data_IF_961104114718
#
_entry.id   IF_961104114718
#
_cell.length_a   1.000
_cell.length_b   1.000
_cell.length_c   1.000
_cell.angle_alpha   90.00
_cell.angle_beta   90.00
_cell.angle_gamma   90.00
#
_symmetry.space_group_name_H-M   'P 1'
#
loop_
_entity.id
_entity.type
_entity.pdbx_description
1 polymer ?
#
# COMPACT_ATOMS: atom_id res chain seq x y z
N UNK A 1 5.65 -6.81 11.00
CA UNK A 1 5.96 -6.44 10.19
C UNK A 1 5.95 -4.79 10.26
N UNK A 2 7.64 -4.27 10.30
CA UNK A 2 7.37 -2.52 9.82
C UNK A 2 7.39 -1.74 8.56
N UNK A 3 7.13 -0.65 8.08
CA UNK A 3 6.92 0.08 7.47
C UNK A 3 8.26 -0.36 6.74
N UNK A 4 9.53 -0.28 6.12
CA UNK A 4 10.42 -0.64 6.23
C UNK A 4 10.78 -1.91 5.60
N UNK A 5 10.19 -2.94 6.38
CA UNK A 5 10.32 -4.14 5.89
C UNK A 5 8.69 -4.42 4.76
N UNK A 6 7.86 -3.62 4.53
CA UNK A 6 6.70 -3.79 3.66
C UNK A 6 7.60 -3.36 2.59
N UNK A 7 8.10 -1.96 2.45
CA UNK A 7 8.40 -1.36 1.25
C UNK A 7 9.64 -2.68 0.46
N UNK A 8 10.72 -3.18 1.25
CA UNK A 8 11.71 -3.97 0.94
C UNK A 8 10.63 -5.50 0.56
N UNK A 9 9.57 -5.71 0.95
CA UNK A 9 9.11 -6.40 0.13
C UNK A 9 8.49 -6.24 -1.36
N UNK A 10 7.64 -5.13 -1.02
CA UNK A 10 7.34 -4.78 -2.44
C UNK A 10 8.57 -4.92 -3.51
N UNK A 11 9.71 -4.19 -3.02
CA UNK A 11 10.85 -4.15 -4.19
C UNK A 11 11.28 -5.52 -4.65
N UNK A 12 11.51 -6.80 -3.43
CA UNK A 12 12.34 -7.40 -3.99
C UNK A 12 11.42 -9.03 -4.08
N UNK A 13 10.54 -8.95 -3.84
CA UNK A 13 9.28 -10.22 -3.65
C UNK A 13 8.16 -9.86 -4.85
N UNK A 14 8.16 -8.86 -4.77
CA UNK A 14 6.94 -8.52 -5.98
C UNK A 14 7.55 -7.92 -7.35
N UNK A 15 8.74 -6.30 -6.92
CA UNK A 15 9.50 -6.02 -8.04
C UNK A 15 8.03 -5.12 -8.77
N UNK A 16 7.35 -5.79 -9.74
CA UNK A 16 6.60 -4.35 -10.50
C UNK A 16 5.32 -4.66 -9.45
N UNK A 17 5.13 -3.14 -9.74
CA UNK A 17 3.20 -3.18 -9.30
C UNK A 17 2.74 -2.13 -9.94
N UNK A 18 1.50 -2.11 -10.00
CA UNK A 18 0.41 -1.52 -10.91
C UNK A 18 0.03 0.23 -9.55
N UNK A 19 0.96 1.41 -10.83
CA UNK A 19 0.97 2.64 -9.77
C UNK A 19 -0.37 3.06 -10.72
N UNK A 20 -1.09 4.16 -10.05
CA UNK A 20 -2.28 5.01 -10.57
C UNK A 20 -2.00 6.31 -10.30
N UNK A 21 -2.14 7.12 -11.25
CA UNK A 21 -2.08 8.60 -11.07
C UNK A 21 -3.36 8.87 -11.83
N UNK A 22 -3.85 10.39 -11.33
CA UNK A 22 -4.54 11.48 -12.03
C UNK A 22 -4.24 12.70 -13.16
N UNK A 23 -5.07 12.17 -14.10
CA UNK A 23 -5.11 12.79 -15.16
C UNK A 23 -5.51 14.07 -15.43
N UNK A 24 -5.51 14.97 -16.57
CA UNK A 24 -6.14 16.60 -16.40
C UNK A 24 -7.44 16.72 -16.23
N UNK A 25 -7.91 15.25 -16.11
CA UNK A 25 -9.72 15.01 -16.43
C UNK A 25 -10.38 14.68 -15.12
N UNK A 26 -9.15 14.53 -14.11
CA UNK A 26 -9.58 13.85 -12.89
C UNK A 26 -9.81 12.13 -12.52
N UNK A 27 -9.62 11.91 -13.95
CA UNK A 27 -9.69 10.06 -13.82
C UNK A 27 -8.75 9.67 -13.94
N UNK A 28 -8.44 8.36 -13.06
CA UNK A 28 -7.57 7.55 -12.59
C UNK A 28 -6.71 7.07 -14.03
N UNK A 29 -5.57 6.94 -14.40
CA UNK A 29 -4.62 5.99 -14.92
C UNK A 29 -3.56 5.29 -14.43
N UNK A 30 -3.74 4.02 -14.78
CA UNK A 30 -2.51 3.00 -14.40
C UNK A 30 -2.04 2.56 -15.52
N UNK A 31 -0.58 2.21 -14.75
CA UNK A 31 0.75 1.69 -15.73
C UNK A 31 1.36 0.74 -14.94
N UNK A 32 2.26 -0.32 -15.13
CA UNK A 32 3.00 -1.09 -14.36
C UNK A 32 3.96 -0.26 -14.56
N UNK A 33 5.05 0.15 -13.46
CA UNK A 33 6.17 0.26 -12.65
C UNK A 33 7.36 -1.07 -12.23
N UNK A 34 8.26 -0.57 -12.19
CA UNK A 34 9.01 -1.81 -11.49
C UNK A 34 9.89 -0.80 -10.34
N UNK A 35 9.67 -1.62 -8.83
CA UNK A 35 10.50 -0.97 -7.71
C UNK A 35 11.45 -1.11 -8.22
N UNK A 36 12.24 -0.58 -8.31
CA UNK A 36 13.83 -0.44 -8.52
C UNK A 36 14.58 -0.65 -7.18
N UNK A 37 14.03 0.20 -6.02
CA UNK A 37 14.78 -0.23 -4.75
C UNK A 37 14.23 0.20 -3.51
N UNK A 38 14.17 -0.01 -2.42
CA UNK A 38 13.42 0.30 -1.56
C UNK A 38 14.20 0.95 0.08
N UNK A 39 14.19 2.21 1.01
CA UNK A 39 14.67 2.24 1.83
C UNK A 39 13.44 2.25 3.32
N UNK A 40 13.74 2.73 4.15
CA UNK A 40 13.27 2.54 5.72
C UNK A 40 12.43 4.30 5.03
N UNK A 41 12.56 4.85 4.08
CA UNK A 41 12.00 6.26 3.97
C UNK A 41 11.22 6.07 2.47
N UNK A 42 11.07 5.09 1.86
CA UNK A 42 10.44 5.12 0.52
C UNK A 42 10.80 4.57 -0.29
N UNK A 43 10.03 4.23 -1.87
CA UNK A 43 9.98 3.58 -2.85
C UNK A 43 10.88 4.27 -4.28
N UNK A 44 11.91 3.74 -4.88
CA UNK A 44 12.75 4.50 -6.14
C UNK A 44 11.77 3.40 -7.40
N UNK A 45 11.64 4.51 -8.11
CA UNK A 45 11.10 4.19 -9.20
C UNK A 45 11.56 4.87 -10.61
N UNK A 46 11.91 4.28 -11.86
CA UNK A 46 12.21 5.14 -12.84
C UNK A 46 10.93 5.37 -14.24
N UNK A 47 10.78 6.51 -14.68
CA UNK A 47 10.12 6.91 -15.67
C UNK A 47 10.39 7.31 -17.06
N UNK A 48 10.20 7.38 -18.60
CA UNK A 48 10.99 7.87 -19.42
C UNK A 48 10.31 9.54 -19.34
N UNK A 49 11.00 10.46 -19.25
CA UNK A 49 10.29 12.04 -19.26
C UNK A 49 9.62 12.05 -20.65
N UNK A 50 8.69 11.38 -21.49
CA UNK A 50 8.20 11.29 -22.59
C UNK A 50 6.79 10.90 -22.50
N UNK A 51 6.53 10.23 -21.55
CA UNK A 51 5.43 9.49 -21.16
C UNK A 51 4.55 10.05 -20.13
N UNK A 52 3.31 9.90 -20.53
CA UNK A 52 2.55 10.70 -19.11
C UNK A 52 1.98 10.31 -18.49
N UNK A 53 2.75 9.45 -17.92
CA UNK A 53 2.79 9.22 -16.71
C UNK A 53 3.81 9.89 -15.87
N UNK A 54 4.95 10.24 -16.35
CA UNK A 54 5.67 11.39 -15.95
C UNK A 54 5.22 12.57 -15.78
N UNK A 55 4.49 13.06 -16.52
CA UNK A 55 3.54 14.53 -16.75
C UNK A 55 2.32 14.49 -15.33
N UNK A 56 2.11 13.35 -15.27
CA UNK A 56 0.75 13.24 -14.58
C UNK A 56 1.37 13.43 -12.93
N UNK A 57 2.89 12.72 -12.89
CA UNK A 57 4.17 12.64 -11.37
C UNK A 57 4.28 14.09 -11.11
N UNK A 58 4.50 15.09 -11.89
CA UNK A 58 5.19 16.08 -12.31
C UNK A 58 3.94 17.22 -11.60
N UNK A 59 2.78 17.02 -12.13
CA UNK A 59 1.27 17.68 -12.11
C UNK A 59 0.75 17.43 -10.48
N UNK A 60 0.67 16.37 -10.21
CA UNK A 60 -0.30 15.88 -9.16
C UNK A 60 1.01 16.08 -7.93
N UNK A 61 2.45 15.79 -7.94
CA UNK A 61 3.56 15.35 -6.83
C UNK A 61 3.03 13.86 -6.39
N UNK A 62 1.88 13.01 -7.02
CA UNK A 62 1.29 11.73 -6.19
C UNK A 62 0.89 10.83 -6.39
N UNK A 63 1.21 9.54 -5.77
CA UNK A 63 1.46 8.15 -6.39
C UNK A 63 0.66 7.79 -5.94
N UNK A 64 -0.69 6.64 -6.11
CA UNK A 64 -0.81 4.97 -5.48
C UNK A 64 -0.28 4.00 -5.94
N UNK A 65 -0.06 2.82 -5.59
CA UNK A 65 0.69 2.05 -6.20
C UNK A 65 0.11 0.31 -5.54
N UNK A 66 -0.13 -0.84 -6.30
CA UNK A 66 -0.33 -1.71 -5.86
C UNK A 66 0.27 -2.96 -6.33
N UNK A 67 0.92 -3.73 -5.31
CA UNK A 67 1.58 -5.04 -6.06
C UNK A 67 0.95 -6.38 -4.95
N UNK A 68 1.33 -7.38 -5.92
CA UNK A 68 0.73 -8.62 -5.62
C UNK A 68 1.48 -9.48 -5.90
N UNK A 69 1.87 -10.56 -4.67
CA UNK A 69 2.57 -11.93 -4.23
C UNK A 69 1.35 -13.08 -4.22
N UNK A 70 1.55 -14.03 -5.15
CA UNK A 70 0.90 -15.47 -4.89
C UNK A 70 0.61 -16.19 -5.82
N UNK A 71 0.48 -17.42 -6.07
CA UNK A 71 -0.14 -18.24 -7.26
C UNK A 71 -2.27 -18.38 -7.13
N UNK A 72 -2.20 -18.25 -5.85
CA UNK A 72 -3.33 -18.56 -6.22
C UNK A 72 -4.40 -17.43 -5.01
N UNK A 73 -5.13 -17.20 -4.87
CA UNK A 73 -6.03 -16.07 -4.02
C UNK A 73 -6.04 -16.02 -2.74
N UNK A 74 -6.09 -17.35 -2.03
CA UNK A 74 -5.85 -17.79 -0.54
C UNK A 74 -4.25 -17.96 -0.47
N UNK A 75 -3.45 -17.47 -1.63
CA UNK A 75 -2.20 -17.43 -0.87
C UNK A 75 -1.13 -16.25 -1.52
N UNK A 76 -2.16 -15.01 -1.75
CA UNK A 76 -1.59 -14.24 -1.89
C UNK A 76 -1.37 -13.10 -1.11
N UNK A 77 -0.44 -12.01 -1.16
CA UNK A 77 -0.16 -11.03 -0.19
C UNK A 77 -0.30 -9.86 -0.74
N UNK A 78 -0.88 -9.06 -0.16
CA UNK A 78 -1.22 -7.74 -1.59
C UNK A 78 -0.20 -6.27 -0.38
N UNK A 79 0.32 -5.38 -1.17
CA UNK A 79 0.50 -4.37 -0.62
C UNK A 79 0.44 -3.34 -1.61
N UNK A 80 -0.75 -2.50 -1.01
CA UNK A 80 -1.40 -1.10 -1.19
C UNK A 80 -0.52 0.13 -0.86
N UNK A 81 0.01 0.81 -1.60
CA UNK A 81 1.03 2.14 -1.16
C UNK A 81 0.43 3.39 -1.43
N UNK A 82 0.70 4.41 -0.95
CA UNK A 82 0.47 5.75 -1.44
C UNK A 82 0.83 7.16 -0.95
N UNK A 83 1.13 7.94 -1.38
CA UNK A 83 1.92 9.33 -0.91
C UNK A 83 2.27 10.21 -1.90
N UNK A 84 3.33 11.18 -1.11
CA UNK A 84 3.77 12.33 -2.10
C UNK A 84 5.02 11.55 -2.69
N UNK A 85 5.53 12.03 -4.23
CA UNK A 85 6.60 11.48 -4.84
C UNK A 85 7.50 12.72 -5.56
N UNK A 86 8.79 12.71 -5.67
CA UNK A 86 9.77 13.64 -6.21
C UNK A 86 10.45 13.03 -7.20
N UNK A 87 10.50 14.03 -7.69
CA UNK A 87 11.70 13.89 -8.96
C UNK A 87 12.96 13.70 -8.26
N UNK A 88 14.31 12.90 -8.38
CA UNK A 88 15.60 13.03 -8.48
C UNK A 88 16.31 13.40 -9.97
N UNK A 89 15.77 13.26 -10.59
CA UNK A 89 16.36 13.19 -11.54
C UNK A 89 17.03 11.94 -12.25
N UNK A 90 18.58 12.43 -13.20
CA UNK A 90 19.12 11.00 -13.55
C UNK A 90 20.27 11.00 -12.78
N UNK A 91 21.00 11.43 -11.58
CA UNK A 91 21.53 11.01 -10.42
C UNK A 91 21.59 9.79 -10.11
N UNK A 92 20.76 8.98 -9.47
CA UNK A 92 20.62 7.91 -9.12
C UNK A 92 20.69 6.46 -10.24
N UNK A 93 20.02 7.26 -11.06
CA UNK A 93 20.79 5.85 -12.49
C UNK A 93 21.47 5.06 -12.66
N UNK A 94 22.89 5.24 -12.29
CA UNK A 94 23.62 4.39 -12.49
C UNK A 94 23.60 3.09 -11.33
N UNK A 95 23.47 3.72 -10.09
CA UNK A 95 23.36 2.79 -8.68
C UNK A 95 21.87 1.79 -9.01
N UNK A 96 20.79 2.15 -9.60
CA UNK A 96 19.70 1.76 -9.99
C UNK A 96 19.40 0.33 -11.04
N UNK A 97 21.07 0.80 -12.12
CA UNK A 97 21.01 0.03 -13.23
C UNK A 97 21.75 -1.05 -12.49
N UNK A 98 23.06 -1.04 -11.72
CA UNK A 98 23.57 -1.73 -10.94
C UNK A 98 22.99 -2.80 -10.32
N UNK A 99 21.84 -2.22 -9.38
CA UNK A 99 21.09 -3.12 -8.42
C UNK A 99 19.65 -4.03 -9.54
N UNK A 100 19.81 -3.46 -11.08
CA UNK A 100 18.48 -3.83 -11.92
C UNK A 100 19.13 -4.07 -13.17
N UNK A 101 20.27 -5.28 -13.34
CA UNK A 101 20.64 -5.25 -14.83
C UNK A 101 20.12 -5.70 -15.86
N UNK A 102 19.04 -5.74 -15.91
CA UNK A 102 17.97 -6.26 -17.10
C UNK A 102 17.31 -4.88 -18.00
N UNK A 103 17.90 -3.36 -16.94
CA UNK A 103 18.01 -2.32 -17.60
C UNK A 103 18.48 -1.42 -18.31
N UNK A 104 19.85 -2.70 -18.52
CA UNK A 104 20.55 -2.22 -19.79
C UNK A 104 20.41 -3.04 -21.03
N UNK A 105 19.76 -3.93 -21.18
CA UNK A 105 19.05 -4.62 -21.97
C UNK A 105 17.91 -3.16 -23.01
N UNK A 106 17.05 -3.53 -21.92
CA UNK A 106 16.03 -2.26 -22.34
C UNK A 106 16.39 -0.50 -22.61
N UNK A 107 17.38 -0.28 -22.55
CA UNK A 107 18.42 1.29 -22.51
C UNK A 107 20.12 0.74 -22.15
N UNK A 108 20.78 0.06 -23.44
CA UNK A 108 22.16 -0.40 -23.31
C UNK A 108 23.32 0.76 -23.39
N UNK A 109 22.68 2.00 -23.62
CA UNK A 109 23.73 2.72 -23.66
C UNK A 109 23.43 4.36 -23.04
N UNK A 110 24.48 5.38 -22.70
CA UNK A 110 24.02 6.51 -21.88
C UNK A 110 23.47 7.26 -23.00
N UNK A 111 23.22 7.38 -23.79
CA UNK A 111 22.33 8.22 -24.87
C UNK A 111 20.92 8.21 -24.74
N UNK A 112 20.56 6.35 -24.75
CA UNK A 112 18.94 6.16 -24.72
C UNK A 112 18.52 6.25 -23.17
N UNK A 113 19.90 5.98 -22.12
CA UNK A 113 19.38 6.42 -20.88
C UNK A 113 19.18 7.79 -20.31
N UNK A 114 19.25 9.07 -21.67
CA UNK A 114 18.72 10.05 -21.07
C UNK A 114 17.68 10.98 -21.10
N UNK A 115 16.66 9.73 -21.39
CA UNK A 115 15.36 9.99 -21.57
C UNK A 115 14.95 9.94 -19.92
N UNK A 116 15.78 8.83 -19.32
CA UNK A 116 14.79 8.56 -17.52
C UNK A 116 15.33 9.60 -16.97
N UNK A 117 14.30 9.56 -15.67
CA UNK A 117 14.46 10.25 -14.69
C UNK A 117 14.22 9.04 -13.74
N UNK A 118 14.43 9.36 -12.48
CA UNK A 118 14.05 8.81 -10.87
C UNK A 118 13.00 10.12 -10.36
N UNK A 119 12.19 8.69 -9.48
CA UNK A 119 11.35 9.21 -8.45
C UNK A 119 11.61 8.76 -7.43
N UNK A 120 11.56 9.22 -6.09
CA UNK A 120 11.35 8.57 -4.72
C UNK A 120 9.52 9.11 -4.34
N UNK A 121 8.73 7.86 -3.78
CA UNK A 121 8.14 7.90 -3.30
C UNK A 121 8.54 8.31 -1.66
N UNK A 122 8.51 9.56 -1.36
CA UNK A 122 9.16 9.33 -0.36
C UNK A 122 8.38 9.60 1.42
N UNK A 123 6.88 9.66 1.09
CA UNK A 123 5.92 9.96 2.75
C UNK A 123 4.97 9.35 2.35
N UNK A 124 4.50 8.86 2.69
CA UNK A 124 2.94 8.06 2.51
C UNK A 124 2.53 7.13 3.85
N UNK A 125 1.63 6.09 3.06
CA UNK A 125 0.82 5.31 4.32
C UNK A 125 0.74 4.14 2.58
N UNK A 126 0.38 2.83 3.92
CA UNK A 126 0.29 1.72 3.31
C UNK A 126 -0.49 0.63 3.68
N UNK A 127 -1.08 -0.11 3.58
CA UNK A 127 -1.72 -1.60 3.68
C UNK A 127 -1.03 -2.63 3.59
N UNK A 128 -0.47 -3.62 4.31
CA UNK A 128 -0.64 -4.94 3.94
C UNK A 128 -1.80 -6.13 4.39
N UNK A 129 -2.00 -6.54 3.38
CA UNK A 129 -2.62 -7.61 3.41
C UNK A 129 -2.53 -8.93 2.78
N UNK A 130 -2.54 -10.04 3.80
CA UNK A 130 -2.18 -11.46 3.67
C UNK A 130 -3.54 -12.37 3.41
N UNK A 131 -3.62 -12.92 2.58
CA UNK A 131 -4.61 -14.10 2.66
C UNK A 131 -4.22 -15.25 2.91
N UNK A 132 -2.95 -15.64 2.87
CA UNK A 132 -2.20 -16.96 3.23
C UNK A 132 -2.44 -17.47 5.09
N UNK A 133 -2.65 -16.44 5.62
CA UNK A 133 -2.62 -16.46 6.79
C UNK A 133 -3.83 -16.77 7.65
N UNK A 134 -3.98 -17.60 8.41
CA UNK A 134 -5.22 -18.09 9.54
C UNK A 134 -5.10 -17.55 10.90
N UNK A 135 -6.36 -16.45 11.24
CA UNK A 135 -6.78 -15.63 10.57
C UNK A 135 -6.33 -14.57 9.58
N UNK A 136 -6.35 -14.15 8.10
CA UNK A 136 -6.09 -13.57 7.67
C UNK A 136 -5.51 -12.20 8.06
N UNK A 137 -4.20 -11.95 8.00
CA UNK A 137 -3.51 -10.41 8.24
C UNK A 137 -3.22 -9.37 7.53
N UNK A 138 -4.02 -8.29 8.16
CA UNK A 138 -4.00 -6.93 7.88
C UNK A 138 -3.44 -6.25 8.86
N UNK A 139 -2.59 -4.81 8.63
CA UNK A 139 -2.52 -3.68 8.62
C UNK A 139 -2.06 -2.67 7.68
N UNK A 140 -2.21 -1.60 8.40
CA UNK A 140 -1.68 -0.37 7.96
C UNK A 140 -0.71 0.01 8.44
N UNK A 141 0.24 1.21 7.61
CA UNK A 141 1.66 1.63 7.81
C UNK A 141 1.56 2.69 7.59
N UNK A 142 2.78 4.00 7.88
CA UNK A 142 3.09 5.27 7.26
C UNK A 142 4.73 4.57 6.94
N UNK A 143 5.34 5.79 6.15
CA UNK A 143 6.51 5.94 5.88
C UNK A 143 6.77 7.57 5.80
N UNK A 144 8.62 7.63 5.71
CA UNK A 144 8.64 9.48 5.83
C UNK A 144 7.96 9.73 6.82
N UNK A 145 7.30 11.18 6.59
CA UNK A 145 6.92 12.26 7.47
C UNK A 145 5.00 12.11 7.66
N UNK A 146 4.67 10.88 6.84
CA UNK A 146 3.03 10.73 7.20
C UNK A 146 2.40 9.82 8.47
N UNK A 147 1.60 10.41 8.75
CA UNK A 147 0.81 10.49 10.01
C UNK A 147 0.23 9.41 9.78
N UNK A 148 -0.07 8.17 10.26
CA UNK A 148 -0.93 6.87 9.49
C UNK A 148 -2.38 7.49 11.04
N UNK A 149 -3.58 7.73 9.51
CA UNK A 149 -4.84 7.59 10.28
C UNK A 149 -5.39 6.65 10.46
N UNK A 150 -5.83 5.86 11.40
CA UNK A 150 -6.20 4.57 11.51
C UNK A 150 -7.40 4.34 10.76
N UNK A 151 -7.94 4.12 9.64
CA UNK A 151 -9.36 3.40 9.21
C UNK A 151 -9.74 1.98 9.83
N UNK A 152 -10.60 1.95 10.43
CA UNK A 152 -11.32 0.58 10.79
C UNK A 152 -12.70 0.89 11.41
N UNK A 153 -13.26 -0.25 11.89
CA UNK A 153 -13.83 -0.23 13.28
C UNK A 153 -13.74 -0.23 14.29
N UNK A 154 -14.32 0.30 15.36
CA UNK A 154 -14.55 0.42 16.81
C UNK A 154 -15.45 0.16 17.61
N UNK A 155 -15.05 -0.37 18.69
CA UNK A 155 -16.54 -0.40 19.70
C UNK A 155 -15.62 0.78 20.65
N UNK A 156 -17.27 1.42 21.10
CA UNK A 156 -17.42 2.24 22.04
C UNK A 156 -17.59 2.03 23.08
N UNK A 157 -17.74 2.54 24.35
CA UNK A 157 -18.90 2.47 25.80
C UNK A 157 -20.17 2.06 25.64
N UNK A 158 -20.89 2.00 24.77
CA UNK A 158 -22.40 2.15 24.39
C UNK A 158 -22.30 0.56 24.46
N UNK A 159 -21.17 -0.22 24.49
CA UNK A 159 -21.33 -1.94 24.25
C UNK A 159 -21.83 -2.49 25.54
N UNK A 160 -22.85 -3.36 25.37
CA UNK A 160 -23.35 -3.56 26.44
C UNK A 160 -22.44 -5.35 26.50
N UNK A 161 -21.85 -5.81 25.38
CA UNK A 161 -21.60 -7.51 25.54
C UNK A 161 -22.28 -8.51 24.97
N UNK A 162 -23.52 -7.80 24.28
CA UNK A 162 -24.70 -8.86 24.08
C UNK A 162 -24.25 -9.86 22.77
N UNK A 163 -22.73 -9.65 22.06
CA UNK A 163 -22.39 -10.53 21.14
C UNK A 163 -23.37 -10.41 19.97
N UNK A 164 -24.02 -10.20 19.83
CA UNK A 164 -24.98 -10.35 18.09
C UNK A 164 -23.41 -9.95 17.21
N UNK A 165 -23.00 -9.36 17.38
CA UNK A 165 -21.61 -9.09 16.07
C UNK A 165 -20.69 -10.01 16.13
N UNK A 166 -20.81 -10.93 17.54
CA UNK A 166 -19.67 -12.18 16.98
C UNK A 166 -20.18 -13.05 16.26
N UNK A 167 -21.51 -13.82 15.80
CA UNK A 167 -22.00 -14.17 14.76
C UNK A 167 -21.55 -13.65 13.27
N UNK A 168 -21.88 -12.73 12.96
CA UNK A 168 -21.79 -12.36 11.44
C UNK A 168 -20.12 -11.98 11.43
N UNK A 169 -18.94 -11.65 12.32
CA UNK A 169 -17.34 -12.15 11.86
C UNK A 169 -16.89 -12.59 11.15
N UNK A 170 -16.80 -12.72 10.03
CA UNK A 170 -16.53 -13.71 9.12
C UNK A 170 -14.87 -13.79 9.48
N UNK A 171 -14.19 -13.55 10.07
CA UNK A 171 -12.84 -13.50 11.14
C UNK A 171 -12.75 -13.95 12.24
N UNK A 172 -13.51 -13.93 13.24
CA UNK A 172 -13.73 -13.89 14.45
C UNK A 172 -12.83 -12.96 15.26
N UNK A 173 -12.85 -11.64 14.71
CA UNK A 173 -11.68 -10.91 15.44
C UNK A 173 -12.07 -10.23 16.57
N UNK A 174 -13.23 -10.33 16.70
CA UNK A 174 -14.08 -9.67 18.25
C UNK A 174 -13.72 -10.32 19.11
N UNK A 175 -13.35 -9.36 20.11
CA UNK A 175 -12.43 -9.83 21.49
C UNK A 175 -14.00 -9.77 22.29
N UNK A 176 -13.83 -10.57 23.26
CA UNK A 176 -14.88 -10.32 24.47
C UNK A 176 -14.56 -10.77 25.77
N UNK A 177 -13.61 -10.47 25.85
CA UNK A 177 -12.94 -10.63 27.39
C UNK A 177 -12.90 -9.80 28.20
N UNK A 178 -13.48 -8.45 27.71
CA UNK A 178 -14.21 -7.17 28.68
C UNK A 178 -14.73 -6.51 27.73
N UNK A 179 -15.94 -6.03 28.58
CA UNK A 179 -16.79 -5.14 27.93
C UNK A 179 -16.54 -3.30 28.36
N UNK A 180 -16.42 -2.70 27.13
CA UNK A 180 -16.77 -3.18 25.89
C UNK A 180 -15.43 -4.11 24.96
N UNK A 181 -16.32 -4.67 23.87
CA UNK A 181 -16.00 -5.68 23.68
C UNK A 181 -14.49 -4.68 22.53
N UNK A 182 -13.60 -5.83 22.16
CA UNK A 182 -12.27 -4.88 21.24
C UNK A 182 -12.79 -5.77 19.74
N UNK A 183 -12.26 -5.21 18.70
CA UNK A 183 -12.05 -5.70 17.40
C UNK A 183 -10.49 -5.64 17.25
N UNK A 184 -10.39 -6.93 16.82
CA UNK A 184 -8.62 -6.74 16.70
C UNK A 184 -8.27 -6.48 14.98
N UNK A 185 -7.77 -5.57 14.77
CA UNK A 185 -7.68 -4.83 13.16
C UNK A 185 -6.60 -5.52 12.77
N UNK A 186 -5.92 -6.02 13.49
CA UNK A 186 -4.75 -7.38 12.87
C UNK A 186 -5.60 -8.14 11.52
N UNK A 187 -6.82 -8.59 11.87
CA UNK A 187 -7.82 -9.62 11.54
C UNK A 187 -9.23 -8.93 11.23
N UNK A 188 -9.43 -7.63 11.14
CA UNK A 188 -10.68 -7.30 10.69
C UNK A 188 -10.71 -6.65 8.78
N UNK A 189 -11.25 -7.72 8.42
CA UNK A 189 -11.47 -7.32 7.02
C UNK A 189 -12.42 -5.70 6.86
N UNK A 190 -13.06 -5.28 7.92
CA UNK A 190 -13.42 -4.14 7.69
C UNK A 190 -14.55 -3.84 6.59
N UNK A 191 -15.37 -4.81 6.97
CA UNK A 191 -16.80 -5.56 6.24
C UNK A 191 -17.94 -4.72 6.34
N UNK A 192 -17.95 -4.21 7.80
CA UNK A 192 -19.24 -3.61 8.69
C UNK A 192 -19.85 -4.47 9.14
N UNK A 193 -20.06 -5.48 8.69
CA UNK A 193 -21.35 -6.45 9.50
C UNK A 193 -21.25 -6.72 10.96
N UNK A 194 -20.29 -6.29 12.18
CA UNK A 194 -20.65 -6.16 13.22
C UNK A 194 -21.63 -4.64 13.21
N UNK A 195 -20.99 -3.30 12.64
CA UNK A 195 -22.00 -2.16 12.94
C UNK A 195 -23.39 -2.19 12.31
N UNK A 196 -23.74 -3.00 11.64
CA UNK A 196 -25.28 -3.79 10.62
C UNK A 196 -25.98 -3.61 11.64
N UNK A 197 -25.31 -4.99 12.35
CA UNK A 197 -26.06 -6.20 13.60
C UNK A 197 -26.13 -5.22 14.94
N UNK A 198 -25.47 -4.06 15.05
CA UNK A 198 -25.62 -3.30 16.50
C UNK A 198 -26.47 -2.69 17.04
N UNK A 199 -27.21 -3.28 18.23
CA UNK A 199 -28.90 -2.94 18.68
C UNK A 199 -28.51 -1.48 19.33
N UNK A 200 -27.32 -1.53 19.76
CA UNK A 200 -26.60 -0.48 20.76
C UNK A 200 -26.12 1.00 19.58
N UNK A 201 -25.69 0.42 18.28
CA UNK A 201 -24.94 1.23 17.93
C UNK A 201 -23.76 2.07 18.08
N UNK A 202 -23.04 0.44 18.54
CA UNK A 202 -22.20 0.77 19.79
C UNK A 202 -20.56 0.39 18.62
N UNK A 203 -20.64 0.28 17.53
CA UNK A 203 -19.87 0.29 16.73
C UNK A 203 -19.34 1.28 15.88
N UNK A 204 -18.80 2.22 15.58
CA UNK A 204 -18.47 2.63 14.86
C UNK A 204 -17.43 2.50 13.63
N UNK A 205 -17.25 3.57 12.94
CA UNK A 205 -16.11 3.30 11.48
C UNK A 205 -15.21 4.88 11.65
N UNK A 206 -14.18 5.22 11.66
CA UNK A 206 -13.19 5.70 11.72
C UNK A 206 -12.31 5.69 10.60
#
# INVERSE_FOLDING_TARGET
MDAGACLRYLQREIHTAVAATIDTDGLPVTCAVDIMDADEGGLYFLTARGKGFYGRLKATGYLSLTGIKGENTMSRTAISVRGKVRELGGAPLPRLFDMNPYMREIYPTPASQRALTVFRLYAGEGEWFDLSKKPIERFSFSFGQAVLNPEGYFITEACTGCRICEAVCPQGCIDFSAVPAVIRQAHCLRCGNCMEVCPQSAVIRE
#
